data_IF_010015924613
#
_entry.id   IF_010015924613
#
_cell.length_a   1.000
_cell.length_b   1.000
_cell.length_c   1.000
_cell.angle_alpha   90.00
_cell.angle_beta   90.00
_cell.angle_gamma   90.00
#
_symmetry.space_group_name_H-M   'P 1'
#
loop_
_entity.id
_entity.type
_entity.pdbx_description
1 polymer ?
#
# COMPACT_ATOMS: atom_id res chain seq x y z
N UNK A 1 -9.75 -65.84 -31.73
CA UNK A 1 -11.09 -64.56 -30.83
C UNK A 1 -10.19 -64.17 -29.79
N UNK A 2 -10.47 -62.87 -29.93
CA UNK A 2 -9.45 -61.84 -29.35
C UNK A 2 -9.49 -61.61 -28.14
N UNK A 3 -8.06 -61.97 -26.95
CA UNK A 3 -8.02 -61.58 -25.69
C UNK A 3 -8.05 -60.26 -25.41
N UNK A 4 -8.74 -59.43 -24.98
CA UNK A 4 -8.98 -58.25 -24.33
C UNK A 4 -8.55 -57.93 -22.65
N UNK A 5 -7.57 -57.13 -22.63
CA UNK A 5 -7.17 -56.67 -21.38
C UNK A 5 -8.00 -55.41 -21.02
N UNK A 6 -8.29 -55.35 -19.96
CA UNK A 6 -8.68 -54.24 -19.31
C UNK A 6 -8.55 -54.10 -17.99
N UNK A 7 -6.93 -53.19 -17.86
CA UNK A 7 -6.57 -52.18 -16.75
C UNK A 7 -7.29 -51.05 -16.27
N UNK A 8 -7.48 -51.00 -15.27
CA UNK A 8 -8.33 -50.07 -14.53
C UNK A 8 -7.30 -48.80 -14.00
N UNK A 9 -6.60 -48.27 -14.08
CA UNK A 9 -5.88 -47.44 -13.60
C UNK A 9 -6.96 -45.96 -13.36
N UNK A 10 -6.84 -45.95 -12.11
CA UNK A 10 -7.81 -44.73 -11.33
C UNK A 10 -6.83 -43.89 -11.21
N UNK A 11 -7.94 -42.28 -11.78
CA UNK A 11 -7.24 -41.00 -12.39
C UNK A 11 -7.26 -40.38 -10.89
N UNK A 12 -5.81 -39.84 -10.22
CA UNK A 12 -5.74 -39.09 -9.26
C UNK A 12 -5.70 -37.65 -10.39
N UNK A 13 -6.47 -36.95 -10.64
CA UNK A 13 -6.22 -35.20 -11.18
C UNK A 13 -5.83 -34.57 -9.60
N UNK A 14 -4.42 -34.57 -10.02
CA UNK A 14 -3.90 -33.54 -8.78
C UNK A 14 -4.21 -32.10 -9.14
N UNK A 15 -5.20 -31.79 -8.87
CA UNK A 15 -5.61 -29.87 -9.21
C UNK A 15 -4.80 -29.15 -8.87
N UNK A 16 -3.52 -28.68 -9.44
CA UNK A 16 -2.97 -27.34 -8.54
C UNK A 16 -3.35 -26.60 -8.93
N UNK A 17 -4.49 -25.65 -7.92
CA UNK A 17 -4.81 -24.36 -8.14
C UNK A 17 -3.73 -22.97 -7.99
N UNK A 18 -3.04 -22.75 -9.29
CA UNK A 18 -2.38 -21.85 -9.00
C UNK A 18 -2.96 -20.30 -8.76
N UNK A 19 -3.46 -20.38 -7.41
CA UNK A 19 -3.88 -18.65 -7.04
C UNK A 19 -3.07 -17.61 -7.88
N UNK A 20 -3.17 -16.99 -8.82
CA UNK A 20 -2.76 -15.70 -9.33
C UNK A 20 -3.08 -14.58 -8.62
N UNK A 21 -2.80 -14.02 -7.83
CA UNK A 21 -2.46 -12.74 -7.65
C UNK A 21 -1.69 -12.06 -8.66
N UNK A 22 -2.20 -11.56 -9.82
CA UNK A 22 -1.77 -10.74 -10.41
C UNK A 22 -2.55 -9.25 -10.36
N UNK A 23 -2.06 -8.28 -9.15
CA UNK A 23 -2.17 -7.21 -9.29
C UNK A 23 -1.35 -6.98 -10.38
N UNK A 24 -2.46 -5.89 -11.61
CA UNK A 24 -1.57 -5.26 -12.45
C UNK A 24 -0.32 -3.96 -11.70
N UNK A 25 0.88 -4.06 -11.39
CA UNK A 25 1.29 -2.55 -11.22
C UNK A 25 0.94 -1.52 -11.85
N UNK A 26 0.00 -0.73 -11.34
CA UNK A 26 -0.57 0.22 -11.94
C UNK A 26 0.39 1.25 -10.90
N UNK A 27 1.78 1.68 -11.85
CA UNK A 27 2.43 3.01 -12.06
C UNK A 27 0.99 3.41 -12.30
N UNK A 28 1.20 4.40 -10.92
CA UNK A 28 0.67 5.75 -11.07
C UNK A 28 0.42 6.65 -12.27
N UNK A 29 -0.50 6.51 -13.10
CA UNK A 29 -0.67 7.86 -14.07
C UNK A 29 -2.14 8.97 -13.45
N UNK A 30 -1.38 9.35 -12.82
CA UNK A 30 -1.80 10.88 -13.10
C UNK A 30 -3.56 11.34 -13.14
N UNK A 31 -4.50 10.02 -12.94
CA UNK A 31 -5.80 10.10 -13.39
C UNK A 31 -6.47 9.37 -12.64
N UNK A 32 -6.00 8.37 -12.25
CA UNK A 32 -7.03 7.34 -11.48
C UNK A 32 -5.69 6.62 -10.08
N UNK A 33 -6.31 7.13 -8.98
CA UNK A 33 -5.46 6.64 -8.11
C UNK A 33 -5.55 5.24 -7.64
N UNK A 34 -4.46 4.58 -7.27
CA UNK A 34 -4.59 3.31 -6.68
C UNK A 34 -5.70 3.46 -5.18
N UNK A 35 -5.99 2.40 -5.41
CA UNK A 35 -6.90 2.17 -3.54
C UNK A 35 -6.16 2.36 -2.74
N UNK A 36 -6.47 2.90 -1.18
CA UNK A 36 -5.73 3.28 -0.41
C UNK A 36 -5.09 1.82 -0.01
N UNK A 37 -5.88 1.04 -0.39
CA UNK A 37 -5.58 -0.89 0.38
C UNK A 37 -4.16 -1.57 -0.54
N UNK A 38 -4.18 -0.61 -2.38
CA UNK A 38 -3.00 -1.23 -3.20
C UNK A 38 -1.67 -1.42 -2.18
N UNK A 39 -1.43 -2.86 -2.68
CA UNK A 39 -0.43 -3.56 -2.79
C UNK A 39 1.12 -2.78 -2.58
N UNK A 40 1.07 -2.25 -4.07
CA UNK A 40 1.96 -1.08 -4.16
C UNK A 40 2.24 0.59 -3.18
N UNK A 41 1.00 0.87 -2.90
CA UNK A 41 1.33 1.69 -2.13
C UNK A 41 1.36 1.55 -0.59
N UNK A 42 1.21 -0.17 0.14
CA UNK A 42 1.47 -0.44 1.22
C UNK A 42 2.79 -0.66 1.47
N UNK A 43 3.49 -1.54 0.36
CA UNK A 43 4.77 -1.81 0.14
C UNK A 43 5.52 -0.61 0.41
N UNK A 44 5.38 0.47 -0.84
CA UNK A 44 6.15 1.33 -1.04
C UNK A 44 6.32 2.16 0.60
N UNK A 45 5.16 2.34 1.84
CA UNK A 45 5.03 2.63 3.02
C UNK A 45 6.04 2.07 3.75
N UNK A 46 5.60 0.83 3.66
CA UNK A 46 6.75 -0.01 4.49
C UNK A 46 8.14 0.21 4.13
N UNK A 47 8.97 0.22 3.03
CA UNK A 47 9.95 0.50 2.52
C UNK A 47 10.51 1.85 2.72
N UNK A 48 9.47 2.92 2.81
CA UNK A 48 10.18 4.32 2.87
C UNK A 48 10.22 4.25 5.07
N UNK A 49 8.95 3.66 5.27
CA UNK A 49 9.46 3.96 7.13
C UNK A 49 10.66 3.25 7.63
N UNK A 50 10.67 2.28 7.16
CA UNK A 50 11.96 1.42 7.47
C UNK A 50 13.50 2.53 7.11
N UNK A 51 13.68 3.37 5.66
CA UNK A 51 14.59 4.06 5.93
C UNK A 51 14.44 5.62 6.46
N UNK A 52 12.94 5.92 6.99
CA UNK A 52 12.88 6.88 7.73
C UNK A 52 13.08 6.58 9.34
N UNK A 53 12.67 5.38 9.85
CA UNK A 53 13.01 4.45 10.93
C UNK A 53 14.96 4.86 11.16
N UNK A 54 15.63 3.93 10.02
CA UNK A 54 17.30 4.31 10.38
C UNK A 54 17.51 5.64 10.27
N UNK A 55 17.06 5.83 9.53
CA UNK A 55 18.06 7.78 9.34
C UNK A 55 17.12 8.53 10.61
N UNK A 56 16.38 8.43 11.04
CA UNK A 56 15.45 10.00 11.84
C UNK A 56 15.25 9.08 13.26
N UNK A 57 14.05 8.29 13.17
CA UNK A 57 14.14 7.45 14.37
C UNK A 57 15.16 6.94 15.44
N UNK A 58 16.06 5.95 14.55
CA UNK A 58 17.06 5.15 15.05
C UNK A 58 16.46 4.41 16.59
N UNK A 59 15.40 3.83 15.92
CA UNK A 59 14.21 2.94 17.08
C UNK A 59 14.32 1.41 16.89
N UNK A 60 14.90 1.15 15.72
CA UNK A 60 14.40 0.05 14.91
C UNK A 60 13.28 -0.44 14.79
N UNK A 61 12.50 0.84 14.40
CA UNK A 61 11.15 0.23 14.49
C UNK A 61 10.98 -0.37 12.52
N UNK A 62 9.79 -1.48 12.58
CA UNK A 62 9.30 -1.70 11.71
C UNK A 62 7.54 -1.68 11.22
N UNK A 63 6.69 -1.28 10.21
CA UNK A 63 5.78 -1.78 10.14
C UNK A 63 5.29 -3.18 9.34
N UNK A 64 4.82 -3.96 10.34
CA UNK A 64 4.33 -5.44 9.56
C UNK A 64 3.34 -5.28 9.06
N UNK A 65 2.71 -4.97 8.92
CA UNK A 65 1.29 -4.66 8.60
C UNK A 65 0.58 -3.76 8.88
N UNK A 66 -0.22 -2.99 7.56
CA UNK A 66 -1.28 -1.87 7.66
C UNK A 66 -2.99 -2.60 7.81
N UNK A 67 -3.47 -2.73 8.23
CA UNK A 67 -4.92 -3.07 9.04
C UNK A 67 -5.77 -2.30 8.58
N UNK A 68 -6.86 -2.65 8.00
CA UNK A 68 -8.05 -1.71 7.80
C UNK A 68 -7.86 -0.09 6.74
N UNK A 69 -6.98 -0.33 5.76
CA UNK A 69 -6.89 0.71 5.10
C UNK A 69 -8.03 1.29 4.32
N UNK A 70 -8.60 2.43 4.76
CA UNK A 70 -9.64 3.62 4.51
C UNK A 70 -9.64 4.78 3.86
N UNK A 71 -10.00 5.13 2.58
CA UNK A 71 -10.22 5.90 2.11
C UNK A 71 -11.12 7.26 3.23
N UNK A 72 -10.85 8.30 3.71
CA UNK A 72 -11.20 9.27 4.43
C UNK A 72 -11.93 10.76 3.76
N UNK A 73 -10.99 10.92 2.85
CA UNK A 73 -11.50 12.45 1.83
C UNK A 73 -10.66 11.96 0.34
N UNK A 74 -11.41 12.19 -1.15
CA UNK A 74 -10.65 12.53 -2.21
C UNK A 74 -11.26 13.87 -2.66
N UNK A 75 -10.34 14.61 -2.97
CA UNK A 75 -10.06 15.96 -3.74
C UNK A 75 -9.91 15.84 -5.47
N UNK A 76 -11.27 16.23 -5.90
CA UNK A 76 -10.71 16.06 -7.36
C UNK A 76 -9.59 16.80 -8.06
N UNK A 77 -9.09 16.91 -8.77
CA UNK A 77 -8.41 17.70 -9.53
C UNK A 77 -9.60 18.25 -10.41
N UNK A 78 -9.14 19.81 -10.62
CA UNK A 78 -9.67 20.60 -11.67
C UNK A 78 -9.21 20.56 -12.95
N UNK A 79 -9.44 21.05 -13.70
CA UNK A 79 -9.66 21.58 -15.13
C UNK A 79 -8.01 22.79 -15.03
N UNK A 80 -8.43 23.44 -14.39
CA UNK A 80 -7.48 24.81 -14.38
C UNK A 80 -6.22 24.54 -13.33
N UNK A 81 -6.67 24.52 -11.67
CA UNK A 81 -5.91 24.25 -10.99
C UNK A 81 -5.82 23.61 -9.54
N UNK A 82 -6.08 22.39 -9.82
CA UNK A 82 -6.26 21.48 -8.60
C UNK A 82 -5.37 20.42 -8.78
N UNK A 83 -4.29 20.06 -7.86
CA UNK A 83 -3.84 18.66 -8.16
C UNK A 83 -4.47 17.62 -7.16
N UNK A 84 -5.09 16.43 -7.90
CA UNK A 84 -5.68 15.66 -7.09
C UNK A 84 -4.99 15.00 -6.11
N UNK A 85 -5.88 14.65 -5.11
CA UNK A 85 -5.41 14.09 -3.69
C UNK A 85 -6.30 13.44 -3.14
N UNK A 86 -5.80 12.16 -2.54
CA UNK A 86 -6.56 10.67 -1.82
C UNK A 86 -5.64 10.94 -0.73
N UNK A 87 -6.88 10.86 0.93
CA UNK A 87 -6.29 11.00 2.20
C UNK A 87 -6.66 9.72 2.63
N UNK A 88 -6.09 8.58 3.12
CA UNK A 88 -6.37 7.29 3.38
C UNK A 88 -5.96 7.48 4.80
N UNK A 89 -6.41 6.47 5.55
CA UNK A 89 -5.52 5.98 6.91
C UNK A 89 -5.86 4.13 7.15
N UNK A 90 -5.17 3.89 8.13
CA UNK A 90 -5.51 2.68 8.54
C UNK A 90 -4.59 2.77 10.15
N UNK A 91 -4.37 1.04 10.59
CA UNK A 91 -3.61 0.84 11.60
C UNK A 91 -2.72 0.64 11.50
N UNK A 92 -1.07 0.59 11.39
CA UNK A 92 -0.34 0.30 11.66
C UNK A 92 0.15 -0.86 12.61
N UNK A 93 0.59 -1.96 12.54
CA UNK A 93 1.11 -2.84 13.50
C UNK A 93 2.63 -2.73 12.92
N UNK A 94 3.25 -2.49 14.36
CA UNK A 94 4.78 -2.23 14.05
C UNK A 94 5.38 -3.82 15.15
N UNK A 95 6.98 -3.78 14.51
CA UNK A 95 7.37 -5.06 15.06
C UNK A 95 7.15 -5.14 16.71
N UNK A 96 7.21 -4.35 17.60
CA UNK A 96 7.43 -3.63 18.54
C UNK A 96 6.02 -4.08 19.64
N UNK A 97 5.04 -4.89 18.63
CA UNK A 97 3.77 -4.95 19.04
C UNK A 97 3.05 -4.11 19.32
N UNK A 98 2.90 -2.64 18.99
CA UNK A 98 2.31 -1.66 19.32
C UNK A 98 1.91 -1.10 18.06
N UNK A 99 0.39 -1.24 18.26
CA UNK A 99 -0.86 -0.32 17.14
C UNK A 99 -0.52 0.96 17.13
N UNK A 100 -0.68 1.15 16.20
CA UNK A 100 -0.24 3.11 15.53
C UNK A 100 -1.36 3.49 14.28
N UNK A 101 -2.25 4.58 14.69
CA UNK A 101 -3.00 5.06 13.68
C UNK A 101 -1.52 5.58 12.40
N UNK A 102 -1.66 5.29 11.21
CA UNK A 102 -0.96 6.05 10.11
C UNK A 102 -2.23 6.47 9.42
N UNK A 103 -1.77 7.69 8.56
CA UNK A 103 -2.03 8.65 7.71
C UNK A 103 -1.94 8.75 6.49
N UNK A 104 -1.49 8.60 5.21
CA UNK A 104 -1.51 8.83 3.88
C UNK A 104 -1.97 9.20 3.11
N UNK A 105 -1.54 10.34 2.35
CA UNK A 105 -1.81 11.19 1.30
C UNK A 105 -0.84 10.83 -0.36
N UNK A 106 -2.14 10.50 -1.09
CA UNK A 106 -1.44 9.94 -2.50
C UNK A 106 -1.88 11.37 -3.43
N UNK A 107 -1.00 12.18 -3.78
CA UNK A 107 -0.87 13.03 -5.17
C UNK A 107 -0.88 12.93 -6.17
N UNK A 108 -1.95 13.01 -7.07
CA UNK A 108 -1.58 12.55 -9.01
C UNK A 108 -0.62 13.83 -8.90
N UNK A 109 0.20 13.06 -10.08
CA UNK A 109 1.36 13.94 -10.52
C UNK A 109 2.43 15.12 -10.21
N UNK A 110 2.47 15.05 -8.91
CA UNK A 110 3.66 15.54 -7.97
C UNK A 110 4.38 15.04 -7.82
N UNK A 111 4.65 13.73 -8.53
CA UNK A 111 6.30 12.80 -8.06
C UNK A 111 7.30 13.33 -9.27
N UNK A 112 8.44 12.87 -9.15
CA UNK A 112 9.72 12.99 -9.56
C UNK A 112 9.21 13.36 -10.62
N UNK A 113 9.44 14.79 -11.81
CA UNK A 113 9.23 15.59 -12.80
C UNK A 113 8.01 14.82 -13.37
N UNK A 114 6.55 15.01 -12.38
CA UNK A 114 5.09 14.52 -12.48
C UNK A 114 4.93 13.69 -13.50
N UNK A 115 6.23 12.39 -13.77
CA UNK A 115 6.18 11.13 -14.16
C UNK A 115 5.30 10.02 -12.68
N UNK A 116 5.44 10.39 -11.91
CA UNK A 116 4.68 9.80 -10.63
C UNK A 116 3.59 10.54 -9.69
N UNK A 117 2.94 9.62 -9.17
CA UNK A 117 2.19 10.67 -8.34
C UNK A 117 3.38 10.55 -6.64
N UNK A 118 3.01 11.75 -5.99
CA UNK A 118 3.54 11.77 -4.43
C UNK A 118 3.08 11.27 -3.24
N UNK A 119 3.57 10.43 -2.95
CA UNK A 119 2.97 9.50 -1.39
C UNK A 119 3.78 9.63 -0.61
N UNK A 120 2.85 10.97 0.41
CA UNK A 120 3.01 11.13 2.00
C UNK A 120 2.46 10.16 3.24
N UNK A 121 3.33 9.98 4.22
CA UNK A 121 2.81 9.19 5.26
C UNK A 121 3.14 9.72 6.64
N UNK A 122 2.11 9.53 7.69
CA UNK A 122 2.62 10.06 8.97
C UNK A 122 1.98 9.58 9.90
N UNK A 123 2.75 8.65 10.79
CA UNK A 123 2.14 7.97 11.70
C UNK A 123 2.18 8.75 13.36
N UNK A 124 0.61 8.53 14.05
CA UNK A 124 0.28 9.04 15.49
C UNK A 124 1.44 9.15 16.19
N UNK A 125 2.51 10.23 16.48
CA UNK A 125 3.34 9.44 18.15
C UNK A 125 4.71 8.92 17.10
N UNK A 126 4.86 8.64 15.82
CA UNK A 126 6.12 8.53 15.61
C UNK A 126 6.74 9.43 14.59
N UNK A 127 6.80 10.75 14.42
CA UNK A 127 6.66 12.11 14.02
C UNK A 127 7.35 12.98 15.06
N UNK A 128 8.47 12.97 15.20
CA UNK A 128 9.30 13.95 16.12
C UNK A 128 9.36 15.78 16.08
N UNK A 129 9.58 15.68 14.56
CA UNK A 129 9.78 16.83 13.74
C UNK A 129 8.49 17.45 13.14
N UNK A 130 6.95 16.35 13.14
CA UNK A 130 6.25 17.19 13.16
C UNK A 130 6.15 17.50 11.88
N UNK A 131 6.86 17.06 10.93
CA UNK A 131 7.09 17.47 9.27
C UNK A 131 5.34 17.63 8.92
N UNK A 132 4.44 16.84 8.99
CA UNK A 132 3.33 16.59 8.88
C UNK A 132 2.10 17.61 9.35
N UNK A 133 2.79 18.30 10.86
CA UNK A 133 1.93 19.34 11.62
C UNK A 133 1.51 18.41 12.79
N UNK A 134 0.86 18.78 13.94
CA UNK A 134 0.07 18.05 15.25
C UNK A 134 -1.13 17.40 14.46
N UNK A 135 -0.63 15.90 15.02
CA UNK A 135 -1.10 14.63 15.06
C UNK A 135 -1.68 14.44 13.19
N UNK A 136 -1.30 14.94 12.26
CA UNK A 136 -0.96 14.47 10.94
C UNK A 136 -1.71 14.98 10.14
N UNK A 137 -1.79 16.58 10.80
CA UNK A 137 -2.94 17.49 10.37
C UNK A 137 -2.93 17.58 9.09
N UNK A 138 -1.47 17.04 7.90
CA UNK A 138 -1.34 17.47 6.40
C UNK A 138 -1.70 16.75 5.55
N UNK A 139 -1.88 15.76 6.27
CA UNK A 139 -2.09 14.05 5.36
C UNK A 139 -3.15 13.40 6.04
N UNK A 140 -4.24 13.90 6.75
CA UNK A 140 -5.75 13.72 7.05
C UNK A 140 -6.53 14.33 6.54
#
# INVERSE_FOLDING_TARGET
MTMKSLILAFTVAFGMSLSSFASPAAAFTGGNFPACDAPQVLTYIQKRFVWTDTHLLQRGLAIERIERPHQNRSRAGHQYWSIPRLYCHGTAHMNDGSKRTIWWLIEGGMGFASLRDNLEFCISGLDPLKVHGAWCRSVR
#
